data_IF_305990998881
#
_entry.id   IF_305990998881
#
_cell.length_a   1.000
_cell.length_b   1.000
_cell.length_c   1.000
_cell.angle_alpha   90.00
_cell.angle_beta   90.00
_cell.angle_gamma   90.00
#
_symmetry.space_group_name_H-M   'P 1'
#
loop_
_entity.id
_entity.type
_entity.pdbx_description
1 polymer ?
#
# COMPACT_ATOMS: atom_id res chain seq x y z
N UNK A 1 -1.30 -2.98 1.84
CA UNK A 1 -1.63 -4.29 1.90
C UNK A 1 -2.16 -4.78 0.58
N UNK A 2 -1.75 -5.60 0.19
CA UNK A 2 -2.30 -6.00 -1.52
C UNK A 2 -2.66 -8.03 -0.91
N UNK A 3 -3.08 -8.44 -1.92
CA UNK A 3 -3.62 -10.04 -2.19
C UNK A 3 -2.42 -10.91 -1.93
N UNK A 4 -1.21 -9.92 -2.39
CA UNK A 4 0.22 -10.98 -2.67
C UNK A 4 0.73 -11.35 -1.31
N UNK A 5 0.66 -10.74 0.03
CA UNK A 5 0.70 -10.65 1.27
C UNK A 5 0.21 -11.56 2.24
N UNK A 6 -1.28 -10.61 1.95
CA UNK A 6 -2.88 -11.20 2.80
C UNK A 6 -3.87 -11.49 1.85
N UNK A 7 -4.31 -13.06 2.11
CA UNK A 7 -5.66 -13.10 2.13
C UNK A 7 -6.58 -12.94 3.49
N UNK A 8 -7.51 -12.17 3.06
CA UNK A 8 -8.37 -11.98 4.50
C UNK A 8 -8.98 -13.45 4.22
N UNK A 9 -9.53 -13.99 3.01
CA UNK A 9 -10.91 -14.96 3.56
C UNK A 9 -10.08 -16.42 4.15
N UNK A 10 -8.79 -16.54 3.40
CA UNK A 10 -8.38 -17.19 4.78
C UNK A 10 -8.13 -17.69 6.54
N UNK A 11 -8.72 -16.18 6.77
CA UNK A 11 -9.03 -15.80 8.05
C UNK A 11 -10.63 -15.67 8.33
N UNK A 12 -11.28 -16.15 7.45
CA UNK A 12 -12.93 -16.19 7.68
C UNK A 12 -13.75 -14.98 6.99
N UNK A 13 -13.08 -13.94 6.31
CA UNK A 13 -13.46 -12.91 6.25
C UNK A 13 -14.59 -13.15 4.99
N UNK A 14 -15.93 -12.55 4.74
CA UNK A 14 -16.39 -12.82 3.89
C UNK A 14 -16.65 -12.03 2.83
N UNK A 15 -16.22 -10.91 2.78
CA UNK A 15 -15.84 -9.21 1.55
C UNK A 15 -14.57 -8.91 1.88
N UNK A 16 -13.57 -8.79 0.77
CA UNK A 16 -12.08 -8.14 0.71
C UNK A 16 -12.28 -7.51 -0.19
N UNK A 17 -12.23 -5.97 0.14
CA UNK A 17 -12.70 -4.99 -0.78
C UNK A 17 -11.19 -3.76 -0.84
N UNK A 18 -10.81 -3.87 -1.72
CA UNK A 18 -9.48 -3.10 -2.21
C UNK A 18 -9.65 -1.74 -3.29
N UNK A 19 -8.75 -0.89 -3.21
CA UNK A 19 -8.55 0.09 -3.64
C UNK A 19 -7.60 -0.62 -4.76
N UNK A 20 -8.60 -0.72 -6.15
CA UNK A 20 -7.16 -0.86 -7.31
C UNK A 20 -6.70 -0.19 -7.78
N UNK A 21 -6.99 1.12 -7.43
CA UNK A 21 -6.24 2.13 -8.18
C UNK A 21 -4.91 2.30 -7.00
N UNK A 22 -4.04 1.22 -6.17
CA UNK A 22 -2.96 1.48 -5.35
C UNK A 22 -2.39 0.30 -5.88
N UNK A 23 -2.06 -0.23 -5.01
CA UNK A 23 -0.95 -2.09 -5.48
C UNK A 23 -1.24 -2.84 -6.49
N UNK A 24 -2.59 -2.57 -6.96
CA UNK A 24 -3.69 -3.86 -7.66
C UNK A 24 -2.83 -3.75 -9.20
N UNK A 25 -3.72 -2.17 -9.41
CA UNK A 25 -3.01 -1.29 -10.86
C UNK A 25 -1.77 -0.85 -10.75
N UNK A 26 -1.30 -0.45 -9.52
CA UNK A 26 -0.08 -0.20 -9.58
C UNK A 26 0.77 0.67 -10.45
N UNK A 27 0.27 1.85 -11.10
CA UNK A 27 0.83 2.75 -11.91
C UNK A 27 0.20 3.97 -12.13
N UNK A 28 -0.52 4.77 -11.51
CA UNK A 28 -1.22 5.50 -11.08
C UNK A 28 -2.36 6.08 -12.14
N UNK A 29 -2.70 5.65 -13.08
CA UNK A 29 -3.12 5.83 -14.04
C UNK A 29 -4.52 5.13 -14.17
N UNK A 30 -5.38 4.45 -12.98
CA UNK A 30 -6.53 4.22 -12.97
C UNK A 30 -7.42 4.44 -11.72
N UNK A 31 -8.73 4.67 -11.32
CA UNK A 31 -9.32 4.73 -10.77
C UNK A 31 -10.19 3.85 -10.02
N UNK A 32 -10.34 2.47 -9.67
CA UNK A 32 -11.24 1.58 -9.64
C UNK A 32 -10.76 0.80 -7.57
N UNK A 33 -12.42 0.21 -7.68
CA UNK A 33 -12.56 -0.56 -6.44
C UNK A 33 -12.95 -1.90 -6.89
N UNK A 34 -12.25 -2.82 -6.13
CA UNK A 34 -12.50 -4.38 -6.21
C UNK A 34 -12.87 -5.24 -5.09
N UNK A 35 -13.72 -5.81 -5.45
CA UNK A 35 -14.73 -6.74 -4.25
C UNK A 35 -14.17 -8.59 -4.43
N UNK A 36 -13.31 -9.34 -3.52
CA UNK A 36 -13.77 -10.86 -3.72
C UNK A 36 -13.83 -10.86 -2.47
N UNK A 37 -14.62 -12.17 -3.22
CA UNK A 37 -16.00 -12.73 -2.27
C UNK A 37 -16.51 -14.22 -2.69
N UNK A 38 -17.12 -15.14 -2.16
CA UNK A 38 -17.53 -15.94 -1.93
C UNK A 38 -19.05 -16.25 -3.66
N UNK A 39 -19.10 -17.52 -4.62
CA UNK A 39 -20.06 -17.06 -5.51
C UNK A 39 -21.22 -16.71 -4.88
N UNK A 40 -21.88 -17.32 -3.93
CA UNK A 40 -23.01 -16.93 -3.41
C UNK A 40 -23.62 -15.50 -2.96
N UNK A 41 -22.30 -14.65 -2.47
CA UNK A 41 -22.16 -13.34 -1.90
C UNK A 41 -22.10 -12.32 -3.23
N UNK A 42 -21.22 -13.12 -4.71
CA UNK A 42 -20.82 -12.39 -5.67
C UNK A 42 -22.67 -12.17 -6.11
N UNK A 43 -22.84 -13.14 -6.25
CA UNK A 43 -24.64 -12.97 -7.27
C UNK A 43 -25.25 -11.91 -6.33
N UNK A 44 -25.25 -11.67 -5.20
CA UNK A 44 -25.93 -10.75 -4.27
C UNK A 44 -25.61 -9.17 -4.42
N UNK A 45 -24.27 -9.00 -4.67
CA UNK A 45 -23.15 -7.71 -5.19
C UNK A 45 -23.74 -7.45 -6.68
N UNK A 46 -23.56 -8.37 -7.73
CA UNK A 46 -24.32 -8.18 -8.84
C UNK A 46 -25.38 -7.62 -8.95
N UNK A 47 -26.68 -8.32 -8.27
CA UNK A 47 -28.31 -7.78 -8.50
C UNK A 47 -27.77 -5.85 -7.80
N UNK A 48 -27.24 -5.76 -6.50
CA UNK A 48 -27.06 -4.65 -6.11
C UNK A 48 -26.80 -3.76 -7.33
N UNK A 49 -25.01 -3.84 -7.80
CA UNK A 49 -24.76 -2.91 -8.60
C UNK A 49 -25.40 -2.56 -9.93
N UNK A 50 -25.95 -3.58 -10.61
CA UNK A 50 -27.30 -3.26 -11.50
C UNK A 50 -28.27 -2.08 -10.83
N UNK A 51 -28.29 -2.25 -9.44
CA UNK A 51 -29.53 -1.03 -9.42
C UNK A 51 -28.35 0.33 -8.98
N UNK A 52 -27.34 0.58 -8.61
CA UNK A 52 -26.44 1.18 -8.01
C UNK A 52 -26.19 2.08 -9.40
N UNK A 53 -25.51 1.19 -10.32
CA UNK A 53 -24.80 1.72 -11.42
C UNK A 53 -23.36 2.08 -11.10
N UNK A 54 -22.84 0.96 -9.91
CA UNK A 54 -20.99 1.17 -10.01
C UNK A 54 -20.81 0.23 -10.45
N UNK A 55 -20.75 0.18 -11.91
CA UNK A 55 -19.81 -0.28 -12.68
C UNK A 55 -18.44 0.61 -13.41
N UNK A 56 -17.64 -0.71 -13.31
CA UNK A 56 -16.23 0.09 -13.91
C UNK A 56 -15.89 -0.01 -15.40
N UNK A 57 -15.62 1.29 -16.02
CA UNK A 57 -15.06 1.08 -17.54
C UNK A 57 -14.36 0.28 -17.70
N UNK A 58 -14.60 -0.29 -19.49
CA UNK A 58 -13.90 -1.38 -20.26
C UNK A 58 -12.06 -0.99 -19.95
N UNK A 59 -11.84 0.25 -20.09
CA UNK A 59 -10.85 0.65 -20.27
C UNK A 59 -10.11 0.78 -18.85
N UNK A 60 -11.12 1.43 -17.61
CA UNK A 60 -10.29 0.95 -16.67
C UNK A 60 -10.18 -0.03 -15.70
N UNK A 61 -11.16 -1.12 -16.49
CA UNK A 61 -11.13 -2.81 -16.27
C UNK A 61 -9.68 -3.63 -17.13
N UNK A 62 -9.39 -2.95 -17.92
CA UNK A 62 -8.29 -3.37 -18.93
C UNK A 62 -7.49 -3.04 -17.90
N UNK A 63 -7.24 -1.26 -17.60
CA UNK A 63 -5.70 -1.11 -16.81
C UNK A 63 -5.58 -1.80 -15.87
N UNK A 64 -6.24 -2.06 -14.56
CA UNK A 64 -6.43 -3.20 -13.77
C UNK A 64 -5.63 -3.96 -13.69
N UNK A 65 -6.46 -4.91 -14.71
CA UNK A 65 -6.20 -6.29 -15.25
C UNK A 65 -4.53 -6.35 -15.73
N UNK A 66 -4.11 -5.07 -16.81
CA UNK A 66 -2.57 -5.11 -17.03
C UNK A 66 -1.83 -4.91 -16.01
N UNK A 67 -2.34 -4.25 -15.04
CA UNK A 67 -1.49 -3.94 -13.65
C UNK A 67 -1.10 -5.15 -12.49
N UNK A 68 -2.18 -6.15 -13.07
CA UNK A 68 -2.29 -7.30 -11.84
C UNK A 68 -1.26 -8.27 -12.42
N UNK A 69 -0.93 -8.20 -13.55
CA UNK A 69 -0.02 -9.02 -14.35
C UNK A 69 1.72 -9.09 -13.45
N UNK A 70 1.40 -7.54 -13.32
CA UNK A 70 3.46 -7.85 -12.80
C UNK A 70 3.16 -7.09 -11.25
N UNK A 71 1.99 -7.56 -10.33
CA UNK A 71 1.75 -7.60 -9.15
C UNK A 71 2.79 -8.01 -8.58
N UNK A 72 2.58 -9.43 -8.41
CA UNK A 72 3.82 -10.30 -7.57
C UNK A 72 5.35 -9.22 -7.56
N UNK A 73 5.77 -9.33 -8.40
CA UNK A 73 7.17 -8.71 -9.22
C UNK A 73 7.46 -7.44 -8.17
N UNK A 74 6.31 -6.08 -8.82
CA UNK A 74 6.42 -5.11 -8.39
C UNK A 74 6.09 -5.41 -6.38
N UNK A 75 5.63 -6.24 -5.52
CA UNK A 75 5.19 -6.69 -4.45
C UNK A 75 6.45 -6.68 -4.02
N UNK A 76 7.13 -7.81 -4.39
CA UNK A 76 8.44 -8.22 -3.86
C UNK A 76 9.56 -6.91 -3.99
N UNK A 77 9.66 -6.64 -4.94
CA UNK A 77 10.81 -5.17 -5.21
C UNK A 77 10.66 -4.20 -3.91
N UNK A 78 9.19 -3.74 -3.53
CA UNK A 78 8.64 -3.16 -2.62
C UNK A 78 8.96 -3.31 -1.41
N UNK A 79 8.79 -4.44 -1.47
CA UNK A 79 8.90 -4.90 0.05
C UNK A 79 10.45 -5.14 0.35
N UNK A 80 11.16 -5.94 -0.65
CA UNK A 80 12.80 -5.15 -0.52
C UNK A 80 13.17 -3.87 -0.35
N UNK A 81 12.94 -3.11 -1.04
CA UNK A 81 12.92 -1.68 -0.90
C UNK A 81 12.38 -1.03 0.75
N UNK A 82 11.33 -1.40 0.69
CA UNK A 82 10.95 -0.50 2.16
C UNK A 82 12.00 -1.28 3.40
N UNK A 83 11.57 -2.02 3.39
CA UNK A 83 12.96 -2.92 4.79
C UNK A 83 14.43 -2.39 4.36
N UNK A 84 14.99 -2.05 3.05
CA UNK A 84 16.69 -1.65 3.41
C UNK A 84 16.30 0.08 3.62
N UNK A 85 15.25 0.65 3.35
CA UNK A 85 15.09 1.92 3.51
C UNK A 85 14.98 2.14 5.08
N UNK A 86 13.93 1.29 5.50
CA UNK A 86 13.75 1.00 7.21
C UNK A 86 15.19 1.01 7.68
N UNK A 87 16.10 -0.32 7.78
CA UNK A 87 17.12 -0.52 8.23
C UNK A 87 18.16 0.77 8.17
N UNK A 88 18.37 1.65 6.82
CA UNK A 88 19.13 2.52 6.86
C UNK A 88 18.86 3.79 7.58
N UNK A 89 17.55 3.88 7.97
CA UNK A 89 16.80 4.87 8.53
C UNK A 89 17.35 4.79 10.20
N UNK A 90 17.22 3.43 10.55
CA UNK A 90 17.30 3.40 11.65
C UNK A 90 19.18 3.83 12.21
N UNK A 91 19.65 4.16 11.30
CA UNK A 91 21.41 4.26 11.24
C UNK A 91 21.29 5.44 11.35
N UNK A 92 20.62 6.29 10.74
CA UNK A 92 20.69 8.11 10.53
C UNK A 92 20.72 8.63 11.51
N UNK A 93 21.38 9.71 12.08
CA UNK A 93 21.48 10.27 13.67
C UNK A 93 20.03 11.29 13.61
N UNK A 94 19.86 11.94 12.40
CA UNK A 94 18.80 12.73 12.49
C UNK A 94 17.17 11.97 12.86
N UNK A 95 17.01 10.77 12.61
CA UNK A 95 16.21 9.78 12.68
C UNK A 95 15.98 9.32 13.62
N UNK A 96 14.84 9.49 14.63
CA UNK A 96 14.03 8.97 16.11
C UNK A 96 13.70 8.21 16.22
N UNK A 97 12.85 7.50 15.27
CA UNK A 97 11.83 6.23 15.24
C UNK A 97 11.32 6.42 13.89
N UNK A 98 11.45 4.63 13.36
CA UNK A 98 11.06 4.02 12.17
C UNK A 98 9.58 2.96 12.67
N UNK A 99 8.36 3.16 11.85
CA UNK A 99 7.61 2.65 12.02
C UNK A 99 7.32 1.49 10.65
N UNK A 100 7.73 0.03 11.01
CA UNK A 100 7.67 -0.75 9.80
C UNK A 100 8.03 -2.02 10.47
N UNK A 101 6.53 -3.14 10.13
CA UNK A 101 6.67 -4.21 10.65
C UNK A 101 7.82 -5.21 10.59
N UNK A 102 8.49 -5.03 9.86
CA UNK A 102 9.58 -5.38 8.62
C UNK A 102 10.72 -5.72 10.37
N UNK A 103 10.59 -4.69 10.79
CA UNK A 103 11.65 -4.22 11.35
C UNK A 103 11.79 -4.80 12.86
N UNK A 104 12.80 -5.77 13.13
CA UNK A 104 12.62 -7.29 14.47
C UNK A 104 12.17 -6.10 16.06
N UNK A 105 12.43 -4.88 15.78
CA UNK A 105 12.14 -4.07 16.94
C UNK A 105 10.47 -3.28 16.77
N UNK A 106 9.80 -3.91 16.09
CA UNK A 106 8.71 -3.58 16.04
C UNK A 106 7.12 -4.74 16.88
N UNK A 107 6.53 -3.40 17.53
CA UNK A 107 5.67 -4.49 18.05
C UNK A 107 5.02 -5.34 17.57
N UNK A 108 5.20 -5.48 16.26
CA UNK A 108 3.92 -6.38 15.73
C UNK A 108 4.48 -7.25 14.67
N UNK A 109 5.82 -7.31 14.77
CA UNK A 109 6.93 -8.02 13.70
C UNK A 109 6.55 -9.41 13.64
N UNK A 110 6.29 -9.93 15.07
CA UNK A 110 6.00 -11.51 14.51
C UNK A 110 4.50 -11.89 14.18
N UNK A 111 3.67 -11.12 14.66
CA UNK A 111 2.42 -11.31 14.02
C UNK A 111 2.65 -10.92 12.31
N UNK A 112 3.01 -9.68 11.78
CA UNK A 112 3.28 -9.62 10.46
C UNK A 112 3.97 -10.77 9.76
N UNK A 113 5.16 -11.19 10.50
CA UNK A 113 5.44 -12.72 9.75
C UNK A 113 4.71 -13.87 9.58
N UNK A 114 3.76 -13.99 10.76
CA UNK A 114 3.38 -15.14 10.60
C UNK A 114 2.17 -14.75 9.39
N UNK A 115 1.41 -13.21 9.29
CA UNK A 115 0.45 -13.03 8.84
C UNK A 115 0.70 -13.64 7.14
N UNK A 116 1.96 -12.61 6.75
CA UNK A 116 2.59 -12.58 5.75
C UNK A 116 3.49 -13.57 4.81
N UNK A 117 3.51 -14.63 5.88
CA UNK A 117 4.17 -16.02 5.53
C UNK A 117 5.79 -16.14 4.58
N UNK A 118 6.32 -15.24 4.94
CA UNK A 118 7.40 -14.40 4.68
C UNK A 118 7.93 -14.24 3.14
N UNK A 119 6.20 -13.32 2.78
CA UNK A 119 6.28 -12.85 1.67
C UNK A 119 6.75 -11.48 1.51
N UNK A 120 7.70 -10.81 2.86
CA UNK A 120 7.47 -9.53 3.03
C UNK A 120 6.76 -8.55 4.07
N UNK A 121 7.09 -7.36 4.43
CA UNK A 121 6.54 -6.47 5.31
C UNK A 121 5.69 -5.32 4.86
N UNK A 122 5.44 -5.22 3.40
CA UNK A 122 4.89 -4.23 2.32
C UNK A 122 5.86 -2.92 2.12
N UNK A 123 5.12 -2.21 1.27
CA UNK A 123 6.17 -1.25 0.60
C UNK A 123 5.60 0.27 1.26
N UNK A 124 5.25 0.41 2.59
CA UNK A 124 4.79 1.58 3.11
C UNK A 124 5.53 1.51 4.64
N UNK A 125 6.31 2.97 4.98
CA UNK A 125 6.96 2.85 6.06
C UNK A 125 6.91 4.17 6.85
N UNK A 126 6.87 4.25 7.72
CA UNK A 126 6.82 6.11 8.40
C UNK A 126 7.81 6.22 9.50
N UNK A 127 8.44 7.77 10.01
CA UNK A 127 9.84 7.75 10.34
C UNK A 127 9.36 9.26 11.17
N UNK A 128 10.02 9.21 12.21
CA UNK A 128 9.99 10.67 12.80
C UNK A 128 11.49 11.56 12.71
N UNK A 129 11.32 12.36 12.27
CA UNK A 129 12.61 13.25 11.96
C UNK A 129 13.03 14.17 13.51
N UNK A 130 14.61 14.04 13.97
CA UNK A 130 14.62 14.72 15.58
C UNK A 130 14.00 15.98 15.09
N UNK A 131 13.50 16.82 15.98
CA UNK A 131 13.18 18.15 16.42
C UNK A 131 12.35 18.84 14.87
N UNK A 132 12.05 18.11 14.63
CA UNK A 132 11.17 18.42 12.83
C UNK A 132 10.04 18.86 13.67
N UNK A 133 9.41 20.37 13.20
CA UNK A 133 8.28 20.82 12.68
C UNK A 133 7.69 20.81 11.54
N UNK A 134 6.18 21.36 10.92
CA UNK A 134 5.71 21.17 9.90
C UNK A 134 6.58 21.67 8.48
N UNK A 135 7.01 22.79 9.19
CA UNK A 135 7.86 23.32 7.49
C UNK A 135 9.62 22.71 7.64
N UNK A 136 9.67 21.98 8.65
CA UNK A 136 11.18 21.38 8.94
C UNK A 136 10.75 20.34 7.62
N UNK A 137 9.48 19.36 8.12
CA UNK A 137 9.41 17.80 7.18
C UNK A 137 9.15 18.44 5.87
N UNK A 138 8.18 19.93 5.44
CA UNK A 138 8.11 20.47 4.05
C UNK A 138 9.14 20.29 3.33
N UNK A 139 10.45 21.25 4.06
CA UNK A 139 11.51 21.90 3.53
C UNK A 139 12.61 20.38 3.42
N UNK A 140 11.94 19.00 4.03
CA UNK A 140 12.74 17.69 4.02
C UNK A 140 12.29 17.23 2.29
N UNK A 141 10.77 17.00 2.29
CA UNK A 141 10.17 16.82 1.46
C UNK A 141 10.76 17.45 -0.22
N UNK A 142 10.51 18.22 0.02
CA UNK A 142 10.84 19.51 -1.35
C UNK A 142 12.16 19.45 -1.53
N UNK A 143 13.13 18.60 -0.94
CA UNK A 143 14.76 18.64 -0.96
C UNK A 143 15.28 17.43 -1.65
N UNK A 144 14.10 16.40 -1.87
CA UNK A 144 13.81 14.58 -2.28
C UNK A 144 13.47 15.24 -3.85
N UNK A 145 14.55 14.43 -4.53
CA UNK A 145 14.79 14.41 -6.54
C UNK A 145 14.06 12.67 -6.38
N UNK A 146 14.30 11.95 -6.04
CA UNK A 146 13.89 10.56 -6.42
C UNK A 146 12.23 10.77 -5.70
N UNK A 147 11.92 11.02 -4.53
CA UNK A 147 10.21 10.49 -3.68
C UNK A 147 9.50 11.96 -4.42
N UNK A 148 8.43 11.09 -4.76
CA UNK A 148 7.11 12.27 -5.33
C UNK A 148 6.25 12.69 -3.86
N UNK A 149 5.99 13.70 -3.50
CA UNK A 149 4.93 14.91 -2.78
C UNK A 149 3.50 14.06 -3.57
N UNK A 150 2.92 13.14 -2.85
CA UNK A 150 1.69 12.45 -3.57
C UNK A 150 0.81 11.94 -2.31
N UNK A 151 -0.56 12.08 -1.94
CA UNK A 151 -1.60 11.29 -1.04
C UNK A 151 -1.74 10.12 -1.99
N UNK A 152 -1.11 9.25 -2.13
CA UNK A 152 -1.08 7.67 -2.69
C UNK A 152 -0.28 6.77 -2.10
N UNK A 153 -0.33 5.51 -2.80
CA UNK A 153 0.50 4.06 -2.32
C UNK A 153 0.72 3.22 -3.45
N UNK A 154 1.44 2.15 -3.79
CA UNK A 154 1.17 1.20 -4.43
C UNK A 154 1.40 1.15 -5.57
N UNK A 155 1.96 2.39 -6.13
CA UNK A 155 2.60 3.16 -7.77
C UNK A 155 3.85 2.45 -7.36
N UNK A 156 4.28 2.31 -9.18
CA UNK A 156 5.93 1.90 -9.31
C UNK A 156 6.56 3.66 -8.91
N UNK A 157 6.41 4.61 -8.85
CA UNK A 157 7.10 5.99 -8.09
C UNK A 157 7.42 5.59 -6.71
N UNK A 158 8.49 6.27 -6.07
CA UNK A 158 8.55 6.32 -4.72
C UNK A 158 7.41 7.51 -4.28
N UNK A 159 6.86 7.73 -3.24
CA UNK A 159 6.06 8.46 -2.37
C UNK A 159 6.42 9.17 -1.28
N UNK A 160 6.21 9.96 -1.05
CA UNK A 160 6.63 10.90 0.23
C UNK A 160 5.08 11.79 0.23
N UNK A 161 4.36 11.62 1.66
CA UNK A 161 3.55 12.56 2.02
C UNK A 161 3.76 12.68 3.55
N UNK A 162 3.47 14.40 4.06
CA UNK A 162 2.98 14.35 5.57
C UNK A 162 1.75 14.17 5.95
N UNK A 163 0.93 12.70 6.88
CA UNK A 163 -0.05 12.68 7.28
C UNK A 163 -1.15 14.12 7.28
N UNK A 164 -0.39 14.65 8.12
CA UNK A 164 -1.83 15.61 9.33
C UNK A 164 -1.92 17.21 8.21
N UNK A 165 -1.28 16.68 7.13
CA UNK A 165 -1.77 18.25 5.92
C UNK A 165 -1.97 17.19 4.56
N UNK A 166 -2.08 15.93 4.79
CA UNK A 166 -2.26 15.63 3.28
C UNK A 166 -3.45 14.60 2.89
N UNK A 167 -4.51 14.24 4.30
CA UNK A 167 -4.84 12.82 4.23
C UNK A 167 -6.28 13.44 5.70
N UNK A 168 -5.42 14.27 6.67
CA UNK A 168 -6.08 14.12 7.86
C UNK A 168 -6.47 15.66 8.36
#
# INVERSE_FOLDING_TARGET
>A
ASPYLLNPMEHGTDYVIHSATKYLAGHGDVLAGMVATSTTNKNKLFELNKLIGSVLGPFEAWLALRGLKTLPLRMRQQCDNALKVAEWLLTHPRITKVHFPGLPGHPQHDLAERLFKGRGFGGVLSFEIDGADKDKVFRFMEALTICLPATSLGDIYSLVLHPMTSSH
#
